data_IF_746756580500
#
_entry.id   IF_746756580500
#
_cell.length_a   1.000
_cell.length_b   1.000
_cell.length_c   1.000
_cell.angle_alpha   90.00
_cell.angle_beta   90.00
_cell.angle_gamma   90.00
#
_symmetry.space_group_name_H-M   'P 1'
#
loop_
_entity.id
_entity.type
_entity.pdbx_description
1 polymer ?
#
# COMPACT_ATOMS: atom_id res chain seq x y z
N UNK A 1 20.16 -33.34 0.29
CA UNK A 1 20.23 -33.31 0.42
C UNK A 1 19.62 -32.89 0.94
N UNK A 2 19.83 -32.71 1.17
CA UNK A 2 18.85 -32.31 0.94
C UNK A 2 18.35 -31.60 1.30
N UNK A 3 18.72 -31.35 1.27
CA UNK A 3 18.06 -30.88 1.32
C UNK A 3 17.78 -30.15 1.46
N UNK A 4 17.87 -30.25 1.73
CA UNK A 4 17.80 -29.48 1.36
C UNK A 4 17.29 -29.23 0.57
N UNK A 5 17.40 -29.59 0.96
CA UNK A 5 16.41 -29.27 0.57
C UNK A 5 15.44 -29.46 0.12
N UNK A 6 15.13 -30.34 0.50
CA UNK A 6 14.21 -30.34 0.13
C UNK A 6 13.08 -29.47 0.40
N UNK A 7 13.21 -27.95 0.28
CA UNK A 7 12.55 -27.14 0.20
C UNK A 7 11.66 -27.05 -1.35
N UNK A 8 10.83 -26.80 -0.99
CA UNK A 8 9.97 -26.49 -3.08
C UNK A 8 10.38 -24.96 -3.49
N UNK A 9 10.94 -24.75 -4.22
CA UNK A 9 11.57 -23.92 -4.82
C UNK A 9 10.43 -22.88 -4.74
N UNK A 10 9.82 -22.95 -6.18
CA UNK A 10 8.13 -21.66 -5.91
C UNK A 10 7.73 -21.43 -4.72
N UNK A 11 7.45 -21.94 -3.88
CA UNK A 11 7.17 -21.69 -2.83
C UNK A 11 8.18 -20.39 -1.88
N UNK A 12 9.29 -21.41 -2.06
CA UNK A 12 10.28 -20.61 -1.48
C UNK A 12 10.42 -19.32 -2.34
N UNK A 13 10.93 -19.09 -3.60
CA UNK A 13 10.94 -17.79 -3.90
C UNK A 13 9.89 -17.01 -3.80
N UNK A 14 8.56 -17.05 -3.81
CA UNK A 14 7.50 -16.25 -3.51
C UNK A 14 7.64 -15.83 -2.14
N UNK A 15 8.36 -16.38 -0.72
CA UNK A 15 8.69 -16.27 0.32
C UNK A 15 9.90 -14.85 0.42
N UNK A 16 10.76 -15.28 -0.58
CA UNK A 16 11.99 -14.32 -0.50
C UNK A 16 12.00 -13.00 -1.53
N UNK A 17 10.67 -13.14 -1.80
CA UNK A 17 10.32 -11.45 -2.03
C UNK A 17 9.37 -10.72 -1.02
N UNK A 18 10.07 -9.45 -1.09
CA UNK A 18 8.77 -8.64 -0.48
C UNK A 18 7.82 -8.22 -1.52
N UNK A 19 6.65 -7.97 -0.73
CA UNK A 19 5.51 -7.93 -1.44
C UNK A 19 5.66 -5.79 -1.84
N UNK A 20 5.75 -5.43 -2.97
CA UNK A 20 6.09 -4.24 -3.48
C UNK A 20 4.92 -3.67 -4.15
N UNK A 21 5.36 -1.99 -3.99
CA UNK A 21 4.25 -0.60 -4.61
C UNK A 21 3.86 -1.82 -6.02
N UNK A 22 4.70 -1.37 -6.87
CA UNK A 22 3.76 -2.41 -7.88
C UNK A 22 3.34 -4.00 -8.38
N UNK A 23 3.67 -4.69 -7.26
CA UNK A 23 2.60 -5.69 -7.04
C UNK A 23 1.32 -5.58 -6.97
N UNK A 24 1.06 -4.71 -6.19
CA UNK A 24 -0.46 -4.35 -5.66
C UNK A 24 -1.24 -3.25 -6.21
N UNK A 25 -0.35 -2.35 -6.54
CA UNK A 25 -0.81 -0.64 -7.49
C UNK A 25 0.40 -0.91 -8.45
N UNK A 26 -0.71 -0.11 -10.07
CA UNK A 26 -0.32 0.38 -11.13
C UNK A 26 0.73 1.34 -10.70
N UNK A 27 1.78 1.39 -10.44
CA UNK A 27 2.60 2.49 -10.54
C UNK A 27 4.03 2.24 -10.85
N UNK A 28 4.62 3.28 -11.61
CA UNK A 28 6.38 3.11 -11.97
C UNK A 28 7.00 3.24 -11.49
N UNK A 29 8.61 2.82 -11.78
CA UNK A 29 9.67 3.77 -11.39
C UNK A 29 9.83 3.36 -9.94
N UNK A 30 10.65 3.98 -9.18
CA UNK A 30 11.23 3.60 -8.08
C UNK A 30 10.27 3.18 -6.85
N UNK A 31 9.14 4.13 -6.96
CA UNK A 31 8.13 3.71 -6.35
C UNK A 31 7.62 1.84 -5.72
N UNK A 32 7.24 1.56 -7.70
CA UNK A 32 7.10 0.26 -7.63
C UNK A 32 8.49 -0.86 -7.23
N UNK A 33 9.10 -0.35 -7.01
CA UNK A 33 10.38 -1.53 -6.52
C UNK A 33 10.66 -1.44 -5.12
N UNK A 34 9.71 -0.85 -4.42
CA UNK A 34 9.67 -0.76 -2.68
C UNK A 34 8.82 -1.28 -2.38
N UNK A 35 9.44 -2.34 -1.34
CA UNK A 35 8.30 -3.36 -0.33
C UNK A 35 7.50 -2.09 0.47
N UNK A 36 6.69 -2.60 0.63
CA UNK A 36 5.47 -1.92 0.98
C UNK A 36 5.89 -2.15 2.63
N UNK A 37 5.72 -0.86 3.15
CA UNK A 37 5.87 -0.79 4.60
C UNK A 37 5.22 -0.37 5.60
N UNK A 38 5.58 -0.53 6.68
CA UNK A 38 4.40 -0.67 7.95
C UNK A 38 3.66 0.89 8.11
N UNK A 39 4.94 1.55 8.18
CA UNK A 39 4.56 3.34 8.60
C UNK A 39 3.90 4.29 7.19
N UNK A 40 4.20 3.51 5.80
CA UNK A 40 3.77 4.04 4.65
C UNK A 40 2.31 3.81 5.12
N UNK A 41 1.86 2.43 5.18
CA UNK A 41 0.48 2.03 5.00
C UNK A 41 -0.25 3.13 6.46
N UNK A 42 0.27 3.13 7.64
CA UNK A 42 0.12 4.20 8.65
C UNK A 42 -0.49 5.06 8.45
N UNK A 43 0.35 5.67 7.09
CA UNK A 43 0.21 7.16 7.00
C UNK A 43 -0.88 7.23 5.86
N UNK A 44 -0.79 5.97 5.21
CA UNK A 44 -2.24 5.98 4.23
C UNK A 44 -3.47 5.81 4.87
N UNK A 45 -3.60 4.89 6.11
CA UNK A 45 -4.89 4.90 7.07
C UNK A 45 -5.60 6.22 7.67
N UNK A 46 -4.38 7.23 8.03
CA UNK A 46 -4.21 8.27 8.59
C UNK A 46 -5.20 9.06 7.81
N UNK A 47 -4.78 8.70 6.56
CA UNK A 47 -4.99 10.24 5.31
C UNK A 47 -6.35 9.88 5.06
N UNK A 48 -6.61 8.40 4.78
CA UNK A 48 -8.37 8.35 4.75
C UNK A 48 -9.02 8.40 5.58
N UNK A 49 -8.56 8.49 6.81
CA UNK A 49 -9.51 8.83 8.08
C UNK A 49 -9.68 10.10 8.41
N UNK A 50 -8.40 10.75 7.86
CA UNK A 50 -8.59 12.54 8.11
C UNK A 50 -9.63 13.46 6.65
N UNK A 51 -9.54 12.32 5.62
CA UNK A 51 -10.51 13.07 4.36
C UNK A 51 -11.77 12.16 4.61
N UNK A 52 -12.04 10.79 4.62
CA UNK A 52 -13.29 10.23 4.67
C UNK A 52 -13.94 10.15 6.08
N UNK A 53 -13.39 10.44 7.58
CA UNK A 53 -13.48 9.73 8.29
C UNK A 53 -13.59 8.54 8.72
N UNK A 54 -12.96 7.62 8.35
CA UNK A 54 -12.94 5.81 8.63
C UNK A 54 -11.91 5.47 7.20
N UNK A 55 -11.06 4.69 7.53
CA UNK A 55 -10.47 3.66 6.63
C UNK A 55 -11.54 2.73 5.83
N UNK A 56 -11.27 3.15 4.64
CA UNK A 56 -12.40 2.17 3.84
C UNK A 56 -11.52 0.67 3.80
N UNK A 57 -12.53 -0.01 4.82
CA UNK A 57 -12.49 -1.92 4.32
C UNK A 57 -12.24 -1.98 2.89
N UNK A 58 -11.16 -2.88 2.98
CA UNK A 58 -10.55 -3.33 1.62
C UNK A 58 -10.31 -2.65 0.69
N UNK A 59 -9.90 -1.31 1.65
CA UNK A 59 -9.41 0.04 0.25
C UNK A 59 -7.89 -0.02 0.60
N UNK A 60 -7.30 0.56 -0.20
CA UNK A 60 -5.92 0.48 -0.19
C UNK A 60 -5.10 0.84 1.39
N UNK A 61 -5.27 1.27 1.81
CA UNK A 61 -4.42 1.11 3.28
C UNK A 61 -4.97 0.13 3.40
N UNK A 62 -5.93 -0.44 3.46
CA UNK A 62 -6.52 -1.63 4.05
C UNK A 62 -5.36 -3.18 3.16
N UNK A 63 -4.83 -2.61 1.90
CA UNK A 63 -4.00 -3.39 1.46
C UNK A 63 -2.73 -3.32 1.89
N UNK A 64 -2.35 -2.36 1.64
CA UNK A 64 -0.86 -1.83 2.21
C UNK A 64 -0.93 -3.09 3.94
N UNK A 65 -1.55 -2.22 4.52
CA UNK A 65 -1.31 -3.06 5.81
C UNK A 65 -1.37 -4.24 6.03
N UNK A 66 -1.79 -5.24 5.33
CA UNK A 66 -1.58 -6.59 5.17
C UNK A 66 -0.41 -7.09 4.38
N UNK A 67 -0.03 -5.70 3.65
CA UNK A 67 1.32 -6.12 2.59
C UNK A 67 2.36 -6.21 3.40
N UNK A 68 2.01 -4.98 4.19
CA UNK A 68 3.57 -4.36 5.45
C UNK A 68 3.63 -5.51 6.67
N UNK A 69 2.31 -5.85 6.78
CA UNK A 69 2.30 -6.80 7.86
C UNK A 69 3.54 -8.46 7.21
N UNK A 70 2.79 -8.77 6.04
CA UNK A 70 3.20 -10.07 5.52
C UNK A 70 5.09 -9.56 5.43
N UNK A 71 5.19 -8.16 4.69
CA UNK A 71 6.90 -8.28 4.69
C UNK A 71 7.48 -7.86 6.19
N UNK A 72 6.84 -7.49 7.26
CA UNK A 72 7.36 -7.44 8.30
C UNK A 72 7.60 -9.09 8.75
N UNK A 73 6.40 -9.82 8.94
CA UNK A 73 6.83 -10.94 9.25
C UNK A 73 7.52 -12.14 8.49
N UNK A 74 8.37 -11.45 7.11
CA UNK A 74 9.21 -11.94 6.30
C UNK A 74 10.95 -11.63 6.69
N UNK A 75 10.21 -10.56 7.39
CA UNK A 75 12.21 -10.13 7.68
C UNK A 75 12.25 -9.15 6.58
N UNK A 76 11.46 -8.44 5.77
CA UNK A 76 12.26 -7.61 4.71
C UNK A 76 11.83 -6.10 5.33
N UNK A 77 11.02 -5.94 6.01
CA UNK A 77 11.13 -4.26 6.96
C UNK A 77 10.80 -4.40 8.41
N UNK A 78 11.47 -3.57 8.99
CA UNK A 78 11.21 -3.22 10.32
C UNK A 78 9.89 -2.64 10.48
N UNK A 79 9.23 -3.35 11.66
CA UNK A 79 7.44 -2.50 12.37
C UNK A 79 7.72 -0.93 12.34
N UNK A 80 8.83 -0.06 11.83
CA UNK A 80 8.89 1.55 12.16
C UNK A 80 9.01 2.11 10.59
N UNK A 81 9.59 1.05 9.69
CA UNK A 81 9.98 1.59 8.48
C UNK A 81 9.18 2.04 7.73
N UNK A 82 9.96 3.20 7.00
CA UNK A 82 9.04 3.94 5.80
C UNK A 82 9.97 3.58 4.50
N UNK A 83 8.72 3.92 3.50
CA UNK A 83 9.89 4.02 2.14
C UNK A 83 11.00 5.42 2.31
N UNK A 84 11.43 5.58 1.38
CA UNK A 84 12.04 7.32 0.53
C UNK A 84 11.53 8.03 0.33
N UNK A 85 10.36 7.14 -0.60
CA UNK A 85 9.42 7.84 -1.02
C UNK A 85 8.51 8.42 -0.30
N UNK A 86 7.49 7.58 0.20
CA UNK A 86 6.68 8.08 1.11
C UNK A 86 6.98 9.46 2.17
N UNK A 87 7.87 9.11 2.89
CA UNK A 87 8.77 9.62 3.50
C UNK A 87 9.17 10.99 3.18
N UNK A 88 9.76 11.14 1.86
CA UNK A 88 10.20 12.29 1.24
C UNK A 88 9.27 12.89 0.89
N UNK A 89 8.06 12.51 0.04
CA UNK A 89 7.07 13.39 -0.83
C UNK A 89 5.88 13.12 -0.58
N UNK A 90 5.57 12.04 0.82
CA UNK A 90 4.20 11.89 1.45
C UNK A 90 3.09 11.33 0.74
N UNK A 91 1.90 10.82 1.38
CA UNK A 91 1.17 10.21 0.93
C UNK A 91 0.08 10.98 1.03
N UNK A 92 -0.95 10.90 0.43
CA UNK A 92 -2.07 12.05 -0.42
C UNK A 92 -3.46 11.13 -0.83
N UNK A 93 -4.37 11.66 -0.01
CA UNK A 93 -5.65 11.08 -0.33
C UNK A 93 -6.41 12.68 -0.22
N UNK A 94 -7.27 12.85 -1.13
CA UNK A 94 -8.28 13.69 -1.58
C UNK A 94 -9.27 13.41 -2.17
N UNK A 95 -10.53 13.97 -1.86
CA UNK A 95 -11.59 14.55 -2.45
C UNK A 95 -12.15 15.61 -3.25
N UNK A 96 -12.93 14.94 -4.59
CA UNK A 96 -13.56 16.02 -5.58
C UNK A 96 -15.21 15.73 -5.25
N UNK A 97 -15.93 16.77 -5.14
CA UNK A 97 -16.94 16.56 -5.32
C UNK A 97 -17.57 16.77 -6.52
N UNK A 98 -18.36 16.02 -6.89
CA UNK A 98 -18.95 16.61 -8.57
C UNK A 98 -20.29 16.48 -8.27
N UNK A 99 -21.42 16.70 -9.00
CA UNK A 99 -22.63 17.04 -8.60
C UNK A 99 -23.27 14.91 -8.71
N UNK A 100 -23.62 14.53 -7.52
CA UNK A 100 -24.45 13.47 -7.10
C UNK A 100 -23.21 12.37 -6.64
N UNK A 101 -21.97 13.04 -6.71
CA UNK A 101 -20.98 11.50 -5.96
C UNK A 101 -19.62 12.50 -5.44
N UNK A 102 -18.64 11.86 -5.40
CA UNK A 102 -17.46 12.15 -4.51
C UNK A 102 -16.06 11.17 -5.44
N UNK A 103 -15.15 11.93 -5.67
CA UNK A 103 -14.46 10.94 -6.53
C UNK A 103 -12.87 11.00 -5.63
N UNK A 104 -12.81 9.64 -5.11
CA UNK A 104 -11.49 9.39 -3.63
C UNK A 104 -9.85 9.19 -4.59
N UNK A 105 -9.28 10.22 -4.62
CA UNK A 105 -8.12 10.20 -5.25
C UNK A 105 -6.68 9.96 -4.17
N UNK A 106 -6.28 8.54 -4.30
CA UNK A 106 -5.13 8.52 -2.95
C UNK A 106 -4.09 7.93 -3.90
N UNK A 107 -2.09 8.70 -3.41
CA UNK A 107 -1.32 8.90 -4.41
C UNK A 107 -0.48 8.62 -2.77
N UNK A 108 0.19 8.22 -3.64
CA UNK A 108 2.13 7.90 -2.85
C UNK A 108 3.13 8.51 -3.83
N UNK A 109 4.08 9.43 -2.87
CA UNK A 109 4.74 10.27 -3.61
C UNK A 109 4.61 10.53 -5.23
N UNK A 110 3.39 11.26 -5.26
CA UNK A 110 2.83 11.98 -6.42
C UNK A 110 2.22 11.02 -7.31
N UNK A 111 2.28 9.58 -7.22
CA UNK A 111 1.62 8.79 -8.12
C UNK A 111 0.39 8.41 -7.58
N UNK A 112 -0.47 8.76 -8.49
CA UNK A 112 -1.84 8.13 -8.06
C UNK A 112 -2.11 6.34 -8.12
N UNK A 113 -2.45 5.49 -7.43
CA UNK A 113 -3.05 4.26 -7.57
C UNK A 113 -4.19 3.92 -7.29
N UNK A 114 -5.07 4.88 -6.81
CA UNK A 114 -6.90 4.61 -6.25
C UNK A 114 -7.19 5.41 -6.55
N UNK A 115 -8.25 5.23 -7.46
CA UNK A 115 -9.41 6.14 -7.83
C UNK A 115 -10.71 5.50 -7.56
N UNK A 116 -11.92 6.33 -6.49
CA UNK A 116 -12.73 5.53 -6.20
C UNK A 116 -13.48 6.87 -6.68
N UNK A 117 -14.99 6.12 -7.03
CA UNK A 117 -16.41 7.43 -6.85
C UNK A 117 -17.37 6.69 -6.17
N UNK A 118 -17.99 7.06 -4.70
CA UNK A 118 -18.79 7.28 -3.63
C UNK A 118 -20.02 8.36 -4.33
N UNK A 119 -21.19 7.69 -3.74
CA UNK A 119 -22.32 8.31 -4.25
C UNK A 119 -22.77 9.09 -3.21
N UNK A 120 -23.33 10.53 -3.18
CA UNK A 120 -23.64 11.62 -2.19
C UNK A 120 -25.16 10.40 -2.55
N UNK A 121 -25.76 11.16 -0.91
CA UNK A 121 -26.39 10.35 -0.73
C UNK A 121 -27.42 11.87 0.31
N UNK A 122 -27.63 12.66 -0.56
CA UNK A 122 -28.35 13.66 0.01
C UNK A 122 -30.21 13.55 -0.71
#
# INVERSE_FOLDING_TARGET
MSQAQLRRPGADDQQQQPIKYGDLFNVSGDLAQKPIAPEDAAMMQTAEATIMGQTQKGGPAAVMQSAAARNEGAGFVGHRDVTDVAGDQGVTVTETDVPGRGIITESVGGQVFSLSVSVSHI
#
